data_IF_896506075590
#
_entry.id   IF_896506075590
#
_cell.length_a   1.000
_cell.length_b   1.000
_cell.length_c   1.000
_cell.angle_alpha   90.00
_cell.angle_beta   90.00
_cell.angle_gamma   90.00
#
_symmetry.space_group_name_H-M   'P 1'
#
loop_
_entity.id
_entity.type
_entity.pdbx_description
1 polymer ?
#
# COMPACT_ATOMS: atom_id res chain seq x y z
N UNK A 1 -11.73 0.75 11.99
CA UNK A 1 -12.77 1.39 11.14
C UNK A 1 -13.12 0.21 10.63
N UNK A 2 -14.81 0.20 10.85
CA UNK A 2 -15.49 -1.06 9.46
C UNK A 2 -15.89 -0.28 8.71
N UNK A 3 -16.18 -1.41 7.46
CA UNK A 3 -17.24 -0.98 6.46
C UNK A 3 -18.58 -1.69 6.49
N UNK A 4 -19.43 -1.91 6.13
CA UNK A 4 -20.75 -2.30 6.14
C UNK A 4 -21.03 -3.10 4.84
N UNK A 5 -20.02 -2.86 3.49
CA UNK A 5 -19.82 -3.78 2.41
C UNK A 5 -18.77 -3.31 1.61
N UNK A 6 -18.52 -4.26 0.67
CA UNK A 6 -17.05 -4.45 -0.22
C UNK A 6 -16.83 -2.50 -1.32
N UNK A 7 -18.38 -2.58 -1.40
CA UNK A 7 -18.19 -1.23 -2.37
C UNK A 7 -17.74 0.39 -1.41
N UNK A 8 -18.11 -0.46 -0.06
CA UNK A 8 -17.62 1.15 0.79
C UNK A 8 -16.02 0.38 1.28
N UNK A 9 -15.52 -0.53 1.37
CA UNK A 9 -14.17 -0.97 1.05
C UNK A 9 -13.40 -0.23 -0.10
N UNK A 10 -13.84 -0.28 -1.10
CA UNK A 10 -13.13 0.34 -2.66
C UNK A 10 -13.11 1.79 -2.01
N UNK A 11 -14.66 2.31 -1.64
CA UNK A 11 -14.02 3.99 -1.68
C UNK A 11 -12.86 4.01 -0.97
N UNK A 12 -13.11 3.29 0.40
CA UNK A 12 -11.87 3.68 0.95
C UNK A 12 -10.76 3.37 0.58
N UNK A 13 -10.03 2.39 0.26
CA UNK A 13 -8.46 2.07 -0.48
C UNK A 13 -8.64 3.13 -1.79
N UNK A 14 -9.45 3.99 -2.81
CA UNK A 14 -9.44 4.85 -3.19
C UNK A 14 -9.19 5.84 -2.43
N UNK A 15 -9.84 6.12 -1.17
CA UNK A 15 -9.21 7.61 -0.35
C UNK A 15 -8.20 7.60 0.32
N UNK A 16 -7.31 6.58 0.09
CA UNK A 16 -5.83 6.37 1.05
C UNK A 16 -5.02 7.37 0.19
N UNK A 17 -4.36 8.11 1.28
CA UNK A 17 -3.14 8.87 0.70
C UNK A 17 -1.97 7.22 0.11
N UNK A 18 -1.16 7.71 -0.40
CA UNK A 18 0.42 7.17 -1.00
C UNK A 18 0.48 6.70 0.25
N UNK A 19 0.77 5.25 0.40
CA UNK A 19 1.03 4.30 1.29
C UNK A 19 2.49 3.55 0.80
N UNK A 20 4.01 3.24 1.95
CA UNK A 20 4.55 2.50 2.07
C UNK A 20 4.11 0.86 1.83
N UNK A 21 3.18 0.09 2.42
CA UNK A 21 2.60 -0.94 2.24
C UNK A 21 1.11 -1.04 2.12
N UNK A 22 0.32 -1.96 1.70
CA UNK A 22 -0.96 -2.60 2.20
C UNK A 22 -0.61 -3.96 2.45
N UNK A 23 -1.43 -4.49 3.58
CA UNK A 23 -1.69 -6.14 4.23
C UNK A 23 -3.45 -6.40 4.31
N UNK A 24 -3.50 -6.92 2.91
CA UNK A 24 -4.49 -7.86 2.55
C UNK A 24 -5.02 -9.25 2.99
N UNK A 25 -5.59 -9.13 3.95
CA UNK A 25 -5.81 -11.32 4.53
C UNK A 25 -7.48 -11.56 4.08
N UNK A 26 -7.29 -12.30 3.04
CA UNK A 26 -8.18 -12.52 2.96
C UNK A 26 -8.22 -14.34 2.26
N UNK A 27 -9.53 -15.06 2.01
CA UNK A 27 -9.62 -16.58 1.89
C UNK A 27 -9.49 -16.84 0.52
N UNK A 28 -9.74 -18.14 -0.23
CA UNK A 28 -10.34 -18.05 -1.73
C UNK A 28 -11.73 -17.79 -2.44
N UNK A 29 -12.59 -17.82 -1.63
CA UNK A 29 -14.01 -17.54 -1.42
C UNK A 29 -13.89 -15.15 -1.55
N UNK A 30 -12.99 -14.70 -1.40
CA UNK A 30 -13.22 -13.15 -1.36
C UNK A 30 -11.83 -12.91 -2.53
N UNK A 31 -11.76 -13.84 -3.33
CA UNK A 31 -11.21 -13.83 -4.77
C UNK A 31 -11.24 -12.72 -5.52
N UNK A 32 -12.24 -12.42 -5.72
CA UNK A 32 -13.04 -11.97 -6.76
C UNK A 32 -12.91 -9.98 -6.18
N UNK A 33 -13.09 -9.89 -4.86
CA UNK A 33 -12.84 -8.67 -3.96
C UNK A 33 -11.73 -8.17 -4.40
N UNK A 34 -10.47 -9.14 -3.61
CA UNK A 34 -8.97 -9.35 -4.30
C UNK A 34 -8.80 -8.61 -5.28
N UNK A 35 -9.27 -9.11 -6.57
CA UNK A 35 -9.12 -8.77 -8.19
C UNK A 35 -10.03 -6.92 -8.14
N UNK A 36 -10.71 -6.98 -7.22
CA UNK A 36 -11.13 -5.22 -7.77
C UNK A 36 -10.42 -4.12 -6.74
N UNK A 37 -9.30 -4.70 -5.73
CA UNK A 37 -8.47 -3.97 -4.80
C UNK A 37 -7.52 -3.90 -5.33
N UNK A 38 -7.08 -4.74 -5.71
CA UNK A 38 -5.78 -4.96 -6.29
C UNK A 38 -4.89 -3.28 -7.47
N UNK A 39 -5.72 -3.31 -8.33
CA UNK A 39 -5.24 -2.36 -9.04
C UNK A 39 -5.50 -0.83 -8.50
N UNK A 40 -6.46 -0.60 -7.29
CA UNK A 40 -6.43 0.41 -6.32
C UNK A 40 -4.85 0.27 -5.82
N UNK A 41 -4.88 -0.71 -4.49
CA UNK A 41 -3.56 -0.89 -3.72
C UNK A 41 -2.84 -0.07 -4.64
N UNK A 42 -2.10 -1.10 -5.65
CA UNK A 42 -0.99 -1.07 -6.63
C UNK A 42 -0.77 0.84 -6.63
N UNK A 43 -1.70 1.04 -6.99
CA UNK A 43 -1.69 2.79 -7.45
C UNK A 43 -1.24 3.57 -6.40
N UNK A 44 -1.51 2.78 -5.13
CA UNK A 44 -1.62 4.13 -3.68
C UNK A 44 0.07 3.18 -3.04
N UNK A 45 0.18 2.05 -3.29
CA UNK A 45 1.16 1.67 -2.06
C UNK A 45 2.19 1.07 -2.67
N UNK A 46 3.49 0.94 -2.23
CA UNK A 46 4.71 0.33 -2.72
C UNK A 46 4.89 -0.67 -2.69
N UNK A 47 4.21 -1.85 -1.90
CA UNK A 47 4.14 -3.13 -1.60
C UNK A 47 3.22 -3.73 -1.11
N UNK A 48 2.41 -4.68 -1.48
CA UNK A 48 1.27 -5.29 -0.94
C UNK A 48 2.05 -6.49 -0.84
N UNK A 49 1.02 -6.99 0.68
CA UNK A 49 1.47 -8.44 1.04
C UNK A 49 -0.03 -8.90 0.98
N UNK A 50 -0.02 -10.16 1.00
CA UNK A 50 -1.26 -11.31 1.00
C UNK A 50 -1.10 -12.23 1.56
N UNK A 51 -1.93 -12.29 3.17
CA UNK A 51 -2.19 -13.28 3.76
C UNK A 51 -0.80 -13.31 4.45
N UNK A 52 0.05 -12.20 4.49
CA UNK A 52 1.17 -12.11 5.38
C UNK A 52 1.22 -10.39 6.78
N UNK A 53 1.44 -9.84 7.53
CA UNK A 53 1.28 -9.00 7.97
C UNK A 53 2.82 -8.26 7.42
N UNK A 54 2.76 -7.03 7.18
CA UNK A 54 3.22 -5.97 7.06
C UNK A 54 4.55 -5.72 8.00
N UNK A 55 5.82 -7.54 8.85
CA UNK A 55 6.43 -6.99 9.27
C UNK A 55 7.28 -6.16 8.99
N UNK A 56 8.33 -5.89 9.64
CA UNK A 56 9.40 -4.71 9.91
C UNK A 56 10.27 -4.91 8.67
N UNK A 57 10.78 -4.15 7.94
CA UNK A 57 11.18 -4.64 6.68
C UNK A 57 12.47 -5.26 6.78
N UNK A 58 12.49 -6.90 6.08
CA UNK A 58 13.68 -7.29 5.80
C UNK A 58 13.99 -6.58 4.67
N UNK A 59 15.43 -6.15 4.78
CA UNK A 59 16.11 -5.88 3.73
C UNK A 59 16.37 -7.09 2.70
N UNK A 60 16.47 -6.85 1.53
CA UNK A 60 16.52 -8.26 0.43
C UNK A 60 17.01 -6.99 -0.73
N UNK A 61 17.79 -7.43 -2.07
CA UNK A 61 18.08 -6.64 -2.82
C UNK A 61 17.11 -6.07 -3.60
N UNK A 62 15.62 -6.53 -3.37
CA UNK A 62 14.27 -5.68 -3.78
C UNK A 62 13.71 -5.03 -3.45
N UNK A 63 14.42 -4.58 -2.67
CA UNK A 63 13.69 -3.02 -1.27
C UNK A 63 13.35 -1.79 -1.72
N UNK A 64 12.47 -1.49 -2.24
CA UNK A 64 12.11 0.02 -2.66
C UNK A 64 12.03 0.77 -1.08
N UNK A 65 13.02 1.00 -0.68
CA UNK A 65 12.90 2.77 0.42
C UNK A 65 12.55 4.19 -0.42
N UNK A 66 11.43 4.14 -1.15
CA UNK A 66 10.65 5.39 -1.28
C UNK A 66 9.64 5.21 -1.81
N UNK A 67 8.49 5.93 -2.02
CA UNK A 67 7.19 6.43 -1.99
C UNK A 67 7.30 7.90 -3.06
N UNK A 68 6.14 7.70 -3.93
CA UNK A 68 5.46 9.05 -4.34
C UNK A 68 5.08 10.18 -3.18
N UNK A 69 5.57 10.94 -3.48
CA UNK A 69 5.15 12.97 -2.36
C UNK A 69 3.75 12.29 -1.87
N UNK A 70 3.48 12.31 -0.32
CA UNK A 70 4.12 12.65 0.90
C UNK A 70 4.93 11.38 1.73
N UNK A 71 4.89 9.85 0.94
CA UNK A 71 5.98 9.04 1.35
C UNK A 71 7.28 8.94 1.98
N UNK A 72 7.91 10.10 1.05
CA UNK A 72 9.41 10.47 1.12
C UNK A 72 9.52 12.13 0.72
N UNK A 73 10.00 12.77 1.53
CA UNK A 73 10.54 14.12 1.34
C UNK A 73 11.70 14.02 0.49
N UNK A 74 11.86 14.39 -0.72
CA UNK A 74 12.79 15.06 -1.62
C UNK A 74 14.07 15.70 -0.35
N UNK A 75 15.30 15.04 -0.19
CA UNK A 75 16.31 15.45 0.47
C UNK A 75 16.95 17.03 0.09
N UNK A 76 16.63 17.63 0.74
CA UNK A 76 17.45 19.06 0.82
C UNK A 76 18.44 18.79 0.76
N UNK A 77 18.63 19.54 -1.23
CA UNK A 77 20.41 19.40 -1.13
C UNK A 77 20.94 20.88 -0.31
N UNK A 78 21.87 20.72 0.11
CA UNK A 78 22.61 22.22 1.14
C UNK A 78 23.19 22.26 0.02
N UNK A 79 23.29 23.51 -0.85
CA UNK A 79 23.94 24.34 -1.34
C UNK A 79 25.15 24.68 -0.52
N UNK A 80 25.97 24.20 -0.49
CA UNK A 80 27.38 24.88 0.20
C UNK A 80 28.03 25.90 -1.33
N UNK A 81 28.74 26.57 -1.00
CA UNK A 81 28.96 27.45 -1.85
C UNK A 81 28.01 28.39 -2.45
#
# INVERSE_FOLDING_TARGET
MSVDDEAQLLAVARSLRGQLSAALHLEDCELALARQLLPVLERRTGRIVVNAFAHPQEVTDATVDGGPFSATSPAASPRLA
#
